data_IF_153567157925
#
_entry.id   IF_153567157925
#
_cell.length_a   1.000
_cell.length_b   1.000
_cell.length_c   1.000
_cell.angle_alpha   90.00
_cell.angle_beta   90.00
_cell.angle_gamma   90.00
#
_symmetry.space_group_name_H-M   'P 1'
#
loop_
_entity.id
_entity.type
_entity.pdbx_description
1 polymer ?
#
# COMPACT_ATOMS: atom_id res chain seq x y z
N UNK A 1 12.14 -3.17 -12.28
CA UNK A 1 13.45 -2.88 -11.60
C UNK A 1 13.67 -4.06 -10.19
N UNK A 2 12.60 -4.72 -9.55
CA UNK A 2 12.72 -5.46 -8.29
C UNK A 2 12.77 -7.33 -9.08
N UNK A 3 12.05 -7.26 -10.15
CA UNK A 3 11.85 -9.02 -10.80
C UNK A 3 10.57 -9.18 -10.03
N UNK A 4 10.17 -10.70 -10.25
CA UNK A 4 9.31 -11.24 -9.56
C UNK A 4 9.39 -11.27 -8.01
N UNK A 5 8.22 -10.94 -6.89
CA UNK A 5 8.37 -10.69 -5.65
C UNK A 5 8.38 -12.09 -5.28
N UNK A 6 7.93 -12.78 -5.24
CA UNK A 6 7.89 -14.50 -4.98
C UNK A 6 9.36 -15.64 -5.77
N UNK A 7 9.73 -14.86 -6.42
CA UNK A 7 10.96 -15.67 -6.97
C UNK A 7 12.65 -14.59 -7.08
N UNK A 8 13.74 -15.10 -6.05
CA UNK A 8 14.75 -14.13 -5.68
C UNK A 8 15.80 -14.27 -7.21
N UNK A 9 15.03 -13.70 -8.14
CA UNK A 9 15.83 -14.11 -9.54
C UNK A 9 17.64 -12.33 -9.15
N UNK A 10 17.69 -12.02 -8.36
CA UNK A 10 18.05 -10.96 -7.86
C UNK A 10 19.04 -11.03 -7.11
N UNK A 11 19.31 -11.98 -5.83
CA UNK A 11 19.85 -12.22 -4.96
C UNK A 11 19.60 -11.42 -3.85
N UNK A 12 18.36 -10.72 -4.03
CA UNK A 12 18.12 -9.79 -2.33
C UNK A 12 17.65 -10.01 -1.21
N UNK A 13 17.21 -11.70 -1.23
CA UNK A 13 16.76 -12.19 -0.04
C UNK A 13 15.64 -12.52 0.04
N UNK A 14 14.87 -13.98 0.50
CA UNK A 14 13.88 -13.90 0.70
C UNK A 14 13.45 -13.83 2.05
N UNK A 15 12.67 -13.03 2.61
CA UNK A 15 11.82 -12.85 4.04
C UNK A 15 10.28 -13.02 4.64
N UNK A 16 9.75 -13.23 5.29
CA UNK A 16 8.23 -12.93 5.78
C UNK A 16 8.10 -11.60 5.69
N UNK A 17 7.36 -11.00 5.12
CA UNK A 17 6.75 -10.01 5.17
C UNK A 17 6.53 -9.24 6.43
N UNK A 18 6.63 -10.05 7.66
CA UNK A 18 6.43 -9.73 8.90
C UNK A 18 7.66 -9.23 9.55
N UNK A 19 8.64 -9.92 9.00
CA UNK A 19 10.69 -9.13 9.85
C UNK A 19 10.86 -8.37 8.73
N UNK A 20 9.67 -7.41 8.14
CA UNK A 20 10.50 -6.40 7.43
C UNK A 20 9.05 -4.71 7.92
N UNK A 21 8.15 -5.69 8.08
CA UNK A 21 6.88 -4.66 8.59
C UNK A 21 6.16 -5.23 10.30
N UNK A 22 5.29 -4.23 10.29
CA UNK A 22 4.54 -4.44 11.37
C UNK A 22 3.21 -4.55 11.17
N UNK A 23 2.29 -5.75 11.46
CA UNK A 23 1.09 -6.49 11.00
C UNK A 23 -0.08 -5.75 11.78
N UNK A 24 -1.13 -4.96 11.62
CA UNK A 24 -1.91 -4.64 12.75
C UNK A 24 -1.07 -3.98 13.70
N UNK A 25 -0.77 -2.94 14.04
CA UNK A 25 0.03 -2.63 14.89
C UNK A 25 -1.18 -1.94 15.77
N UNK A 26 -0.56 -2.13 17.33
CA UNK A 26 -1.78 -1.78 18.08
C UNK A 26 -2.07 -0.43 18.92
N UNK A 27 -3.45 0.14 19.15
CA UNK A 27 -3.78 1.79 19.51
C UNK A 27 -2.86 1.71 20.78
N UNK A 28 -2.25 1.00 21.26
CA UNK A 28 -1.66 1.42 22.79
C UNK A 28 -1.08 2.90 22.63
N UNK A 29 -0.25 3.02 21.57
CA UNK A 29 0.54 4.66 22.05
C UNK A 29 0.07 6.17 21.41
N UNK A 30 -1.94 5.75 21.63
CA UNK A 30 -2.38 6.78 21.35
C UNK A 30 -3.66 7.12 22.51
N UNK A 31 -2.84 5.63 23.38
CA UNK A 31 -4.15 6.04 24.27
C UNK A 31 -3.72 6.99 25.89
N UNK A 32 -2.64 7.33 25.72
CA UNK A 32 -2.01 8.53 26.76
C UNK A 32 -2.48 10.03 25.96
N UNK A 33 -3.04 9.84 24.98
CA UNK A 33 -3.11 11.22 24.34
C UNK A 33 -4.12 12.17 24.62
N UNK A 34 -4.34 12.96 24.81
CA UNK A 34 -5.90 14.03 24.89
C UNK A 34 -6.83 13.47 24.27
N UNK A 35 -8.19 13.08 24.62
CA UNK A 35 -9.09 12.13 23.92
C UNK A 35 -10.06 13.06 22.98
N UNK A 36 -10.08 14.30 23.22
CA UNK A 36 -10.35 15.19 22.50
C UNK A 36 -9.35 15.69 21.13
N UNK A 37 -8.11 15.30 21.30
CA UNK A 37 -7.89 15.44 19.96
C UNK A 37 -8.16 15.24 18.49
N UNK A 38 -8.50 15.73 17.88
CA UNK A 38 -8.58 15.31 16.33
C UNK A 38 -7.78 14.74 15.48
N UNK A 39 -7.76 13.63 15.14
CA UNK A 39 -7.42 12.78 14.02
C UNK A 39 -9.05 12.39 12.83
N UNK A 40 -7.84 12.10 11.74
CA UNK A 40 -8.46 11.52 10.15
C UNK A 40 -9.75 10.18 10.68
N UNK A 41 -10.48 10.14 10.16
CA UNK A 41 -11.36 8.99 9.75
C UNK A 41 -11.60 8.58 8.90
N UNK A 42 -11.61 7.23 8.13
CA UNK A 42 -11.06 6.93 6.99
C UNK A 42 -12.02 5.46 6.73
N UNK A 43 -13.33 5.62 6.32
CA UNK A 43 -14.53 4.65 6.44
C UNK A 43 -13.73 4.01 4.85
N UNK A 44 -13.95 2.97 4.69
CA UNK A 44 -13.86 1.81 3.46
C UNK A 44 -13.88 2.25 1.88
N UNK A 45 -15.29 3.43 1.97
CA UNK A 45 -15.12 4.55 0.69
C UNK A 45 -14.36 5.32 0.47
N UNK A 46 -13.83 6.08 1.82
CA UNK A 46 -12.70 6.80 1.23
C UNK A 46 -11.44 6.28 1.02
N UNK A 47 -11.11 5.12 1.01
CA UNK A 47 -10.30 4.02 -0.14
C UNK A 47 -10.54 3.81 -1.17
N UNK A 48 -9.64 3.87 -2.10
CA UNK A 48 -10.04 3.56 -3.74
C UNK A 48 -9.23 2.27 -4.21
N UNK A 49 -9.65 1.66 -5.33
CA UNK A 49 -9.13 0.65 -5.80
C UNK A 49 -7.19 0.77 -6.27
N UNK A 50 -7.00 2.34 -6.92
CA UNK A 50 -6.19 2.76 -7.01
C UNK A 50 -5.14 3.62 -6.49
N UNK A 51 -5.30 3.13 -5.16
CA UNK A 51 -4.36 3.79 -4.41
C UNK A 51 -5.16 5.26 -3.89
N UNK A 52 -5.76 5.45 -4.31
CA UNK A 52 -7.19 6.67 -3.79
C UNK A 52 -7.02 6.86 -2.58
N UNK A 53 -6.96 7.98 -1.77
CA UNK A 53 -7.12 8.46 -0.18
C UNK A 53 -7.56 9.41 0.38
N UNK A 54 -8.64 9.13 0.80
CA UNK A 54 -9.22 10.93 1.72
C UNK A 54 -9.24 10.90 3.13
N UNK A 55 -8.35 11.50 3.56
CA UNK A 55 -8.09 11.97 5.33
C UNK A 55 -8.70 13.17 5.79
N UNK A 56 -9.79 13.41 4.74
CA UNK A 56 -10.39 14.88 5.32
C UNK A 56 -11.21 15.18 6.70
N UNK A 57 -12.02 14.03 6.51
CA UNK A 57 -13.05 13.33 7.72
C UNK A 57 -12.41 13.64 8.82
N UNK A 58 -13.12 14.34 10.03
CA UNK A 58 -11.91 14.28 11.30
C UNK A 58 -13.04 13.75 12.34
N UNK A 59 -12.52 13.46 13.45
CA UNK A 59 -13.23 12.77 14.23
C UNK A 59 -12.09 13.09 15.69
N UNK A 60 -12.92 13.10 16.89
CA UNK A 60 -11.81 13.53 18.28
C UNK A 60 -11.46 11.14 18.37
N UNK A 61 -10.26 11.39 18.99
CA UNK A 61 -9.67 10.01 19.32
C UNK A 61 -11.29 9.46 20.27
N UNK A 62 -11.68 9.83 21.11
CA UNK A 62 -12.82 9.82 21.79
C UNK A 62 -13.64 8.74 21.60
N UNK A 63 -14.52 9.37 20.26
CA UNK A 63 -15.41 8.90 19.37
C UNK A 63 -15.13 8.05 18.31
N UNK A 64 -13.54 7.59 18.48
CA UNK A 64 -13.06 6.23 17.44
C UNK A 64 -11.87 5.55 18.19
N UNK A 65 -11.49 5.71 19.20
CA UNK A 65 -10.60 4.72 20.06
C UNK A 65 -11.08 2.96 19.69
N UNK A 66 -12.34 3.59 19.83
CA UNK A 66 -13.10 1.80 20.03
C UNK A 66 -13.88 1.63 18.90
N UNK A 67 -13.56 0.46 18.04
CA UNK A 67 -14.87 -0.16 16.85
C UNK A 67 -14.19 0.01 15.86
N UNK A 68 -12.98 0.86 15.85
CA UNK A 68 -11.78 0.97 14.53
C UNK A 68 -10.69 0.74 14.45
N UNK A 69 -10.04 0.67 13.26
CA UNK A 69 -8.79 0.24 12.94
C UNK A 69 -7.98 1.88 13.19
N UNK A 70 -7.15 1.52 14.01
CA UNK A 70 -6.08 2.33 14.18
C UNK A 70 -4.87 2.32 13.28
N UNK A 71 -3.81 3.32 12.75
CA UNK A 71 -3.26 3.83 11.75
C UNK A 71 -2.61 5.04 11.98
N UNK A 72 -1.27 5.08 11.68
CA UNK A 72 -0.50 6.18 11.29
C UNK A 72 -0.36 6.77 10.04
N UNK A 73 0.46 7.87 9.59
CA UNK A 73 1.22 8.40 8.85
C UNK A 73 1.62 7.67 7.76
N UNK A 74 2.02 7.27 6.74
CA UNK A 74 2.62 6.34 5.78
C UNK A 74 2.33 4.68 6.40
N UNK A 75 1.26 4.07 6.85
CA UNK A 75 0.85 2.81 7.06
C UNK A 75 0.29 2.77 5.72
N UNK A 76 0.24 1.28 5.15
CA UNK A 76 -0.21 0.55 4.23
C UNK A 76 -1.46 0.27 4.57
N UNK A 77 -2.73 0.56 4.40
CA UNK A 77 -3.69 -0.23 3.99
C UNK A 77 -4.59 -1.12 3.41
N UNK A 78 -4.52 -2.12 3.43
CA UNK A 78 -5.13 -3.24 2.87
C UNK A 78 -6.75 -3.65 3.20
N UNK A 79 -7.69 -3.83 2.07
CA UNK A 79 -8.71 -4.25 2.46
C UNK A 79 -9.00 -5.85 2.54
N UNK A 80 -9.67 -6.12 4.07
CA UNK A 80 -9.56 -7.85 3.70
C UNK A 80 -10.78 -8.55 3.16
N UNK A 81 -11.57 -7.41 3.18
CA UNK A 81 -13.44 -8.28 3.00
C UNK A 81 -13.71 -8.05 1.54
N UNK A 82 -14.23 -9.48 0.71
CA UNK A 82 -14.79 -9.38 -0.30
C UNK A 82 -16.11 -8.24 -0.27
N UNK A 83 -16.00 -7.73 -1.51
CA UNK A 83 -15.41 -7.98 -2.87
C UNK A 83 -14.40 -6.73 -2.86
N UNK A 84 -14.15 -6.04 -1.90
CA UNK A 84 -12.86 -5.28 -1.53
C UNK A 84 -11.59 -5.04 -2.03
N UNK A 85 -11.20 -6.41 -1.38
CA UNK A 85 -9.84 -6.57 -1.41
C UNK A 85 -9.65 -7.64 -3.02
N UNK A 86 -10.70 -8.34 -3.52
CA UNK A 86 -10.43 -8.90 -5.13
C UNK A 86 -9.85 -7.16 -6.30
N UNK A 87 -11.18 -6.41 -5.82
CA UNK A 87 -11.38 -4.92 -6.33
C UNK A 87 -9.76 -4.34 -6.54
N UNK A 88 -8.76 -4.82 -5.05
CA UNK A 88 -7.80 -3.92 -5.31
C UNK A 88 -7.35 -2.75 -4.30
N UNK A 89 -8.76 -2.80 -3.33
CA UNK A 89 -8.61 -1.09 -2.85
C UNK A 89 -7.23 -1.89 -1.41
N UNK A 90 -7.13 -0.46 -1.63
CA UNK A 90 -6.03 -0.07 -0.25
C UNK A 90 -5.58 1.04 -0.89
N UNK A 91 -4.48 1.99 0.66
CA UNK A 91 -3.74 2.92 -0.11
C UNK A 91 -2.47 2.67 1.17
N UNK A 92 -1.83 4.19 0.46
CA UNK A 92 -0.86 4.58 1.82
C UNK A 92 -1.35 5.60 2.29
N UNK A 93 -1.48 5.81 4.09
CA UNK A 93 -1.97 7.07 4.48
C UNK A 93 -1.19 7.91 4.20
N UNK A 94 -1.99 8.93 4.43
CA UNK A 94 -1.31 10.30 4.06
C UNK A 94 -2.32 11.41 4.15
N UNK A 95 -1.69 12.71 4.98
CA UNK A 95 -1.85 13.90 4.63
C UNK A 95 -2.91 13.85 6.45
N UNK A 96 -2.72 12.51 7.53
CA UNK A 96 -3.41 12.25 8.37
C UNK A 96 -3.59 13.41 9.16
N UNK A 97 -4.85 14.22 9.81
CA UNK A 97 -4.96 15.09 10.78
C UNK A 97 -4.11 14.51 12.33
N UNK A 98 -3.00 15.81 12.33
CA UNK A 98 -2.01 14.87 13.91
C UNK A 98 -1.09 13.87 13.29
N UNK A 99 -1.48 13.22 12.42
CA UNK A 99 -0.35 12.04 11.79
C UNK A 99 -1.22 10.85 12.23
N UNK A 100 -2.48 10.83 12.83
CA UNK A 100 -3.26 9.84 13.16
C UNK A 100 -4.43 9.63 12.51
N UNK A 101 -4.76 8.59 12.07
CA UNK A 101 -5.93 7.78 11.64
C UNK A 101 -6.77 6.77 11.97
N UNK A 102 -8.11 6.56 12.21
CA UNK A 102 -8.74 4.91 12.08
C UNK A 102 -9.94 4.78 11.21
N UNK A 103 -10.32 3.55 10.90
CA UNK A 103 -11.25 3.81 10.09
C UNK A 103 -11.41 2.20 10.27
N UNK A 104 -11.88 1.77 8.71
CA UNK A 104 -12.94 0.61 8.50
C UNK A 104 -12.43 -0.63 9.76
N UNK A 105 -12.75 -0.78 10.31
CA UNK A 105 -12.37 -2.47 10.81
C UNK A 105 -12.11 -4.10 10.05
N UNK A 106 -12.69 -3.39 8.51
CA UNK A 106 -12.21 -4.10 7.20
C UNK A 106 -11.39 -3.78 6.49
N UNK A 107 -9.94 -3.10 7.56
CA UNK A 107 -8.65 -3.37 6.70
C UNK A 107 -7.65 -3.75 7.62
N UNK A 108 -6.84 -4.37 7.04
CA UNK A 108 -4.83 -4.59 7.59
C UNK A 108 -4.34 -3.73 7.63
N UNK A 109 -3.67 -3.05 8.41
CA UNK A 109 -2.90 -2.35 8.61
C UNK A 109 -1.22 -2.79 8.83
N UNK A 110 -0.64 -2.39 7.40
CA UNK A 110 0.46 -2.98 7.27
C UNK A 110 1.90 -2.09 7.06
N UNK A 111 2.24 -1.68 8.58
CA UNK A 111 3.51 -0.23 8.43
C UNK A 111 4.35 -1.10 8.34
N UNK A 112 5.79 -0.06 7.66
CA UNK A 112 6.86 -0.17 7.15
C UNK A 112 7.72 -0.25 8.56
N UNK A 113 8.50 -1.14 8.70
CA UNK A 113 10.26 -0.77 9.56
C UNK A 113 10.98 -0.25 9.11
N UNK A 114 11.17 1.02 9.52
CA UNK A 114 11.98 1.73 9.38
C UNK A 114 13.78 1.07 9.05
N UNK A 115 14.28 1.28 7.94
CA UNK A 115 15.72 1.34 7.24
C UNK A 115 15.40 -0.38 6.97
N UNK A 116 14.33 -1.20 6.73
CA UNK A 116 13.91 -2.26 6.36
C UNK A 116 13.18 -2.23 4.96
N UNK A 117 11.81 -1.62 4.92
CA UNK A 117 10.89 -0.92 4.24
C UNK A 117 10.36 -0.04 3.92
N UNK A 118 9.76 0.63 2.89
CA UNK A 118 8.88 1.91 3.30
C UNK A 118 7.52 1.65 2.21
N UNK A 119 6.90 2.23 2.51
CA UNK A 119 5.81 2.58 2.12
C UNK A 119 4.59 2.46 0.91
N UNK A 120 5.82 2.89 -0.03
CA UNK A 120 5.55 2.75 -1.32
C UNK A 120 5.36 1.35 -2.08
N UNK A 121 6.90 0.83 -1.72
CA UNK A 121 7.11 -0.89 -1.96
C UNK A 121 6.31 -1.64 -1.55
N UNK A 122 5.95 -1.76 -0.05
CA UNK A 122 4.35 -2.59 0.42
C UNK A 122 3.46 -2.19 -0.36
N UNK A 123 3.13 -1.09 -0.48
CA UNK A 123 1.69 -0.70 -1.36
C UNK A 123 1.87 -1.34 -2.85
N UNK A 124 3.00 -1.25 -3.53
CA UNK A 124 2.91 -1.90 -4.99
C UNK A 124 3.00 -3.36 -4.60
N UNK A 125 3.73 -4.05 -3.63
CA UNK A 125 3.83 -5.13 -3.64
C UNK A 125 2.22 -6.06 -2.99
N UNK A 126 1.51 -4.85 -2.90
CA UNK A 126 -0.08 -5.57 -1.90
C UNK A 126 -0.76 -5.50 -3.09
N UNK A 127 -0.35 -4.79 -4.49
CA UNK A 127 -1.03 -4.45 -5.46
C UNK A 127 -1.12 -5.21 -6.75
N UNK A 128 -0.13 -5.95 -6.77
CA UNK A 128 0.37 -7.01 -7.22
C UNK A 128 -0.92 -8.24 -7.78
N UNK A 129 -1.21 -8.29 -8.87
CA UNK A 129 -2.38 -9.28 -8.76
C UNK A 129 -1.88 -10.76 -8.65
N UNK A 130 -1.14 -10.91 -8.80
CA UNK A 130 -0.55 -12.60 -8.00
C UNK A 130 -0.40 -12.45 -6.19
N UNK A 131 -0.01 -11.64 -5.71
CA UNK A 131 -0.30 -11.30 -4.34
C UNK A 131 -1.76 -11.15 -3.79
N UNK A 132 -2.67 -10.50 -4.50
CA UNK A 132 -3.80 -10.05 -3.93
C UNK A 132 -4.76 -11.95 -4.62
N UNK A 133 -4.03 -12.68 -5.65
CA UNK A 133 -4.71 -13.86 -5.74
C UNK A 133 -4.17 -14.91 -5.01
N UNK A 134 -3.21 -14.89 -4.24
CA UNK A 134 -2.58 -15.66 -2.99
C UNK A 134 -3.32 -15.28 -1.84
N UNK A 135 -3.71 -14.21 -1.67
CA UNK A 135 -4.43 -13.89 -0.63
C UNK A 135 -5.50 -14.06 -0.68
N UNK A 136 -6.34 -14.22 -1.87
CA UNK A 136 -7.99 -14.43 -2.10
C UNK A 136 -8.03 -15.85 -1.36
N UNK A 137 -6.74 -16.84 -1.99
CA UNK A 137 -6.61 -18.59 -1.26
C UNK A 137 -6.87 -18.59 -0.10
N UNK A 138 -6.58 -17.72 0.71
CA UNK A 138 -6.39 -17.77 1.85
C UNK A 138 -7.43 -17.63 2.48
N UNK A 139 -8.44 -16.64 2.11
CA UNK A 139 -9.58 -16.10 2.84
C UNK A 139 -10.77 -16.97 3.65
N UNK A 140 -10.83 -16.77 4.32
CA UNK A 140 -12.06 -17.52 5.54
C UNK A 140 -13.46 -16.70 5.54
N UNK A 141 -14.57 -17.61 5.94
CA UNK A 141 -15.86 -17.10 5.84
C UNK A 141 -16.69 -17.69 4.81
N UNK A 142 -18.08 -16.93 5.60
CA UNK A 142 -19.06 -17.26 4.72
C UNK A 142 -19.27 -16.83 3.13
N UNK A 143 -20.12 -17.06 2.34
CA UNK A 143 -20.02 -16.67 0.99
C UNK A 143 -20.28 -15.33 0.98
N UNK A 144 -19.41 -14.47 0.15
CA UNK A 144 -19.97 -12.77 0.09
C UNK A 144 -19.72 -12.11 0.75
N UNK A 145 -19.09 -12.55 2.24
CA UNK A 145 -18.02 -11.90 3.42
C UNK A 145 -17.00 -12.63 3.76
N UNK A 146 -15.85 -13.10 2.87
CA UNK A 146 -15.06 -13.58 3.03
C UNK A 146 -13.69 -12.77 3.65
N UNK A 147 -12.55 -12.84 4.37
CA UNK A 147 -11.54 -12.14 4.94
C UNK A 147 -10.33 -12.54 4.74
N UNK A 148 -9.56 -11.98 4.27
CA UNK A 148 -7.76 -12.21 4.40
C UNK A 148 -7.33 -12.51 5.68
N UNK A 149 -6.93 -13.52 6.62
CA UNK A 149 -6.74 -13.49 7.73
C UNK A 149 -5.34 -12.70 8.05
N UNK A 150 -4.88 -12.13 9.09
CA UNK A 150 -3.90 -11.52 9.62
C UNK A 150 -2.72 -12.56 9.43
N UNK A 151 -2.52 -13.87 9.16
CA UNK A 151 -1.42 -14.95 9.74
C UNK A 151 -1.13 -15.11 8.34
N UNK A 152 -1.61 -14.41 7.08
CA UNK A 152 -1.76 -14.63 5.77
C UNK A 152 -0.12 -13.54 5.50
N UNK A 153 -0.19 -12.59 6.26
CA UNK A 153 0.61 -11.46 6.21
C UNK A 153 2.24 -11.99 6.71
N UNK A 154 1.59 -12.70 7.63
CA UNK A 154 2.71 -12.55 9.16
C UNK A 154 3.80 -13.88 8.11
N UNK A 155 3.01 -14.70 7.33
CA UNK A 155 3.92 -15.71 7.04
C UNK A 155 4.41 -15.48 5.08
N UNK A 156 3.73 -14.59 4.74
CA UNK A 156 3.92 -14.79 3.25
C UNK A 156 5.21 -14.16 2.89
N UNK A 157 6.17 -15.00 2.60
CA UNK A 157 7.96 -15.01 2.05
C UNK A 157 7.99 -14.20 0.45
N UNK A 158 8.28 -12.87 0.54
CA UNK A 158 8.68 -12.68 -0.40
C UNK A 158 10.14 -12.04 -0.56
N UNK A 159 10.74 -11.23 -1.92
CA UNK A 159 12.00 -10.78 -1.88
C UNK A 159 12.02 -9.62 -1.47
N UNK A 160 12.66 -8.99 -0.72
CA UNK A 160 12.95 -7.65 -0.16
C UNK A 160 14.06 -7.31 -0.77
N UNK A 161 14.11 -6.13 -1.56
CA UNK A 161 15.02 -5.20 -2.17
C UNK A 161 15.98 -4.39 -1.29
N UNK A 162 16.94 -3.78 -1.23
CA UNK A 162 17.84 -3.43 -0.62
C UNK A 162 16.81 -1.88 -0.21
N UNK A 163 17.00 -1.34 0.58
CA UNK A 163 16.18 0.03 1.00
C UNK A 163 16.39 1.73 0.43
N UNK A 164 18.08 1.52 -0.47
CA UNK A 164 18.44 2.30 -1.69
C UNK A 164 17.24 2.00 -2.60
N UNK A 165 17.02 0.97 -3.39
CA UNK A 165 16.48 0.97 -4.38
C UNK A 165 15.00 0.92 -4.29
N UNK A 166 14.85 0.74 -3.01
CA UNK A 166 13.26 1.23 -2.52
C UNK A 166 12.74 2.48 -2.47
N UNK A 167 14.06 3.10 -1.62
CA UNK A 167 13.61 4.67 -1.72
C UNK A 167 13.53 5.15 -3.43
N UNK A 168 14.69 4.42 -4.34
CA UNK A 168 14.92 5.20 -5.81
C UNK A 168 13.22 4.97 -6.13
N UNK A 169 12.55 3.77 -6.16
CA UNK A 169 11.65 3.26 -6.74
C UNK A 169 10.44 4.48 -6.05
N UNK A 170 10.21 4.87 -4.63
CA UNK A 170 9.24 5.62 -4.21
C UNK A 170 9.06 6.84 -4.67
N UNK A 171 10.67 7.57 -5.03
CA UNK A 171 10.97 8.71 -5.41
C UNK A 171 10.56 8.78 -7.30
N UNK A 172 10.60 7.85 -7.80
CA UNK A 172 10.17 7.54 -9.40
C UNK A 172 8.29 7.67 -9.17
N UNK A 173 8.13 7.21 -8.20
CA UNK A 173 6.84 6.62 -8.75
C UNK A 173 5.85 8.35 -7.99
N UNK A 174 6.23 8.79 -6.73
CA UNK A 174 6.20 10.27 -6.62
C UNK A 174 6.53 11.28 -7.75
N UNK A 175 7.29 11.38 -9.00
CA UNK A 175 7.71 12.18 -9.67
C UNK A 175 6.39 11.74 -10.94
N UNK A 176 6.44 10.74 -10.89
CA UNK A 176 5.10 9.99 -12.07
C UNK A 176 3.86 10.43 -11.45
N UNK A 177 3.36 10.46 -10.26
CA UNK A 177 2.00 10.96 -9.67
C UNK A 177 2.03 12.77 -9.62
N UNK A 178 3.24 13.26 -9.83
CA UNK A 178 2.96 14.75 -10.16
C UNK A 178 3.29 14.71 -11.31
N UNK A 179 3.83 14.89 -12.13
CA UNK A 179 3.14 14.92 -13.70
C UNK A 179 1.85 13.96 -13.97
N UNK A 180 1.29 13.20 -13.40
CA UNK A 180 -0.18 13.09 -13.53
C UNK A 180 -1.23 13.90 -13.02
N UNK A 181 -0.46 14.56 -11.97
CA UNK A 181 -1.69 15.65 -11.55
C UNK A 181 -1.56 17.04 -12.38
N UNK A 182 -0.01 17.42 -13.18
CA UNK A 182 0.35 18.40 -13.58
C UNK A 182 -0.59 18.49 -15.04
N UNK A 183 -1.09 17.47 -15.59
CA UNK A 183 -1.01 17.32 -16.74
C UNK A 183 -2.82 16.93 -16.64
N UNK A 184 -3.35 16.33 -15.56
CA UNK A 184 -4.93 16.42 -15.55
C UNK A 184 -5.38 18.05 -15.26
N UNK A 185 -4.69 19.10 -14.88
CA UNK A 185 -5.11 20.29 -14.84
C UNK A 185 -5.30 21.06 -15.89
N UNK A 186 -3.69 20.67 -17.03
CA UNK A 186 -3.82 21.88 -18.36
C UNK A 186 -3.83 21.26 -19.17
N UNK A 187 -4.20 20.06 -19.56
CA UNK A 187 -4.37 19.55 -20.95
C UNK A 187 -5.57 18.42 -21.06
N UNK A 188 -6.81 18.57 -21.35
CA UNK A 188 -7.36 17.28 -21.55
C UNK A 188 -7.51 16.74 -22.86
N UNK A 189 -6.68 16.85 -24.18
CA UNK A 189 -6.48 16.65 -25.43
C UNK A 189 -4.96 15.90 -25.85
N UNK A 190 -4.65 16.38 -25.12
CA UNK A 190 -3.21 15.45 -25.84
C UNK A 190 -2.22 14.54 -24.84
N UNK A 191 -3.03 13.54 -23.68
CA UNK A 191 -2.46 13.10 -22.68
C UNK A 191 -2.10 11.24 -23.52
N UNK A 192 -2.80 11.12 -24.67
CA UNK A 192 -2.91 9.81 -24.78
C UNK A 192 -1.13 9.03 -25.39
N UNK A 193 -0.31 10.22 -26.25
CA UNK A 193 0.91 10.55 -26.83
C UNK A 193 1.79 10.38 -25.75
N UNK A 194 2.00 10.72 -25.02
CA UNK A 194 2.92 11.21 -23.47
C UNK A 194 2.56 9.62 -23.28
N UNK A 195 1.86 9.20 -22.56
CA UNK A 195 1.89 7.53 -21.91
C UNK A 195 2.38 6.61 -22.64
N UNK A 196 2.01 6.65 -23.97
CA UNK A 196 2.35 5.38 -24.61
C UNK A 196 4.37 5.91 -24.64
N UNK A 197 4.64 6.95 -24.82
CA UNK A 197 6.39 7.16 -25.10
C UNK A 197 6.80 7.06 -23.58
N UNK A 198 6.12 7.57 -22.37
CA UNK A 198 7.04 6.86 -21.23
C UNK A 198 6.67 5.56 -21.06
N UNK A 199 5.74 4.41 -21.19
CA UNK A 199 5.70 3.21 -21.21
C UNK A 199 6.34 2.91 -22.23
N UNK A 200 6.90 3.31 -23.44
CA UNK A 200 7.67 2.56 -24.28
C UNK A 200 9.05 2.55 -24.04
N UNK A 201 9.63 4.01 -23.22
CA UNK A 201 10.73 4.31 -22.58
C UNK A 201 10.83 3.49 -21.24
N UNK A 202 9.88 3.42 -20.74
CA UNK A 202 10.12 2.50 -19.29
C UNK A 202 10.65 1.26 -19.75
N UNK A 203 9.10 0.07 -21.05
CA UNK A 203 9.65 -0.82 -21.70
C UNK A 203 10.97 -1.12 -22.08
N UNK A 204 11.54 0.34 -22.42
CA UNK A 204 13.22 -0.28 -23.13
C UNK A 204 13.95 -0.02 -21.97
N UNK A 205 14.08 0.69 -21.06
CA UNK A 205 14.89 0.69 -19.62
C UNK A 205 14.56 -0.62 -19.07
N UNK A 206 13.57 -1.36 -19.04
CA UNK A 206 13.13 -2.76 -18.52
C UNK A 206 13.71 -3.67 -19.19
N UNK A 207 13.74 -3.67 -20.20
CA UNK A 207 13.73 -4.63 -21.66
C UNK A 207 15.38 -4.64 -22.24
N UNK A 208 16.23 -3.73 -22.06
CA UNK A 208 17.70 -3.66 -22.11
C UNK A 208 18.44 -4.44 -21.65
N UNK A 209 18.38 -5.25 -20.93
CA UNK A 209 19.21 -6.41 -20.07
C UNK A 209 18.62 -8.23 -21.03
N UNK A 210 17.98 -8.05 -21.88
CA UNK A 210 17.56 -9.48 -22.73
C UNK A 210 18.90 -9.64 -23.82
N UNK A 211 19.52 -9.17 -24.06
CA UNK A 211 20.74 -9.04 -25.35
C UNK A 211 22.08 -9.28 -24.94
N UNK A 212 22.11 -9.93 -23.72
CA UNK A 212 23.69 -9.82 -23.31
C UNK A 212 24.13 -10.92 -22.99
N UNK A 213 23.18 -12.46 -22.93
CA UNK A 213 23.90 -13.46 -22.73
C UNK A 213 22.91 -13.98 -24.06
N UNK A 214 24.04 -14.17 -25.22
CA UNK A 214 24.17 -15.19 -26.25
C UNK A 214 25.82 -15.34 -26.34
#
# INVERSE_FOLDING_TARGET
MFGNPFIDEKNFGIKKLSEVTMINPKKMEVKELDQTLNVSFVPMDKVGEKGQFNSELVKTIKDVYSGFTYFKEEDVLFAKITPCMENGKGAIAKDLKNGIGFGSTEFHVIRPIKEKTNSYWIYHLTTLTEFRRLAERKMTGSAGQKRVPSNFFINIQVVVPPIELQNQFSDFVTQVDKLKFTYKFNYTHKIYNIYSILCLKMYKIFNFNKKTYL
#
